data_IF_179208839548
#
_entry.id   IF_179208839548
#
_cell.length_a   1.000
_cell.length_b   1.000
_cell.length_c   1.000
_cell.angle_alpha   90.00
_cell.angle_beta   90.00
_cell.angle_gamma   90.00
#
_symmetry.space_group_name_H-M   'P 1'
#
loop_
_entity.id
_entity.type
_entity.pdbx_description
1 polymer ?
#
# COMPACT_ATOMS: atom_id res chain seq x y z
N UNK A 1 24.98 -29.35 16.66
CA UNK A 1 23.75 -28.41 16.82
C UNK A 1 23.15 -28.96 17.94
N UNK A 2 22.73 -28.44 18.83
CA UNK A 2 21.81 -29.28 19.93
C UNK A 2 20.42 -29.05 19.39
N UNK A 3 19.75 -29.96 19.35
CA UNK A 3 18.05 -30.46 19.21
C UNK A 3 17.21 -30.75 20.08
N UNK A 4 15.84 -30.74 19.70
CA UNK A 4 14.36 -30.72 20.54
C UNK A 4 14.65 -31.75 21.72
N UNK A 5 15.12 -32.87 21.41
CA UNK A 5 15.45 -34.01 22.25
C UNK A 5 16.36 -33.76 23.31
N UNK A 6 17.74 -33.15 22.94
CA UNK A 6 18.68 -32.50 23.87
C UNK A 6 17.89 -31.25 24.91
N UNK A 7 17.51 -30.64 24.65
CA UNK A 7 16.64 -29.46 24.92
C UNK A 7 15.57 -30.37 26.21
N UNK A 8 14.79 -31.47 25.86
CA UNK A 8 13.53 -32.18 26.42
C UNK A 8 14.30 -32.66 27.65
N UNK A 9 15.50 -33.51 27.15
CA UNK A 9 16.36 -33.88 28.33
C UNK A 9 17.08 -33.18 29.44
N UNK A 10 17.85 -32.22 28.90
CA UNK A 10 18.43 -30.83 29.62
C UNK A 10 17.04 -30.84 30.58
N UNK A 11 16.40 -30.13 30.36
CA UNK A 11 14.73 -29.94 31.01
C UNK A 11 14.12 -30.57 32.24
N UNK A 12 14.28 -31.98 31.72
CA UNK A 12 13.12 -32.89 32.18
C UNK A 12 12.31 -32.99 31.51
N UNK A 13 11.64 -32.89 30.79
CA UNK A 13 11.00 -33.17 30.43
C UNK A 13 10.42 -33.42 29.11
N UNK A 14 9.31 -33.72 28.73
CA UNK A 14 9.27 -34.37 27.15
C UNK A 14 9.28 -33.46 25.80
N UNK A 15 9.43 -34.01 24.41
CA UNK A 15 9.71 -33.05 23.56
C UNK A 15 8.39 -32.38 23.25
N UNK A 16 7.45 -33.02 23.54
CA UNK A 16 5.90 -32.42 22.90
C UNK A 16 5.69 -31.26 24.18
N UNK A 17 6.48 -31.63 25.71
CA UNK A 17 6.80 -30.39 26.62
C UNK A 17 6.86 -28.95 26.06
N UNK A 18 8.51 -29.44 25.68
CA UNK A 18 8.95 -28.37 24.77
C UNK A 18 8.61 -27.98 23.82
N UNK A 19 7.76 -28.78 22.97
CA UNK A 19 7.09 -28.03 22.00
C UNK A 19 6.03 -27.22 22.29
N UNK A 20 5.27 -27.73 23.32
CA UNK A 20 4.28 -26.79 23.64
C UNK A 20 4.75 -24.97 24.49
N UNK A 21 5.50 -25.29 24.87
CA UNK A 21 6.01 -24.28 25.82
C UNK A 21 6.79 -23.56 24.82
N UNK A 22 7.64 -23.86 24.06
CA UNK A 22 8.23 -22.75 22.89
C UNK A 22 7.18 -22.24 21.77
N UNK A 23 5.85 -22.90 21.62
CA UNK A 23 4.53 -22.59 20.67
C UNK A 23 3.96 -21.34 21.78
N UNK A 24 3.97 -21.32 23.27
CA UNK A 24 3.15 -20.60 23.90
C UNK A 24 1.97 -21.02 24.61
N UNK A 25 1.98 -22.34 24.82
CA UNK A 25 1.08 -22.96 25.40
C UNK A 25 1.56 -23.76 26.70
N UNK A 26 2.11 -23.21 27.65
CA UNK A 26 2.92 -23.70 28.49
C UNK A 26 1.55 -23.82 30.23
N UNK A 27 1.50 -24.55 30.45
CA UNK A 27 0.42 -24.77 31.60
C UNK A 27 0.97 -24.08 32.64
N UNK A 28 2.01 -24.26 32.97
CA UNK A 28 3.00 -24.04 34.50
C UNK A 28 4.05 -23.28 34.52
N UNK A 29 4.56 -22.36 35.47
CA UNK A 29 5.53 -21.77 34.90
C UNK A 29 6.77 -21.94 35.36
N UNK A 30 7.04 -22.96 36.08
CA UNK A 30 8.23 -23.77 36.65
C UNK A 30 8.36 -24.37 35.39
N UNK A 31 8.07 -25.08 34.89
CA UNK A 31 8.27 -25.90 33.21
C UNK A 31 8.59 -24.93 32.75
N UNK A 32 7.85 -23.85 32.17
CA UNK A 32 8.06 -22.74 31.17
C UNK A 32 9.54 -22.47 31.39
N UNK A 33 9.81 -21.95 32.19
CA UNK A 33 11.35 -21.48 33.25
C UNK A 33 12.77 -22.59 32.61
N UNK A 34 12.08 -23.66 33.00
CA UNK A 34 13.42 -24.98 33.11
C UNK A 34 13.58 -25.33 31.22
N UNK A 35 12.43 -24.78 30.71
CA UNK A 35 12.50 -25.32 29.09
C UNK A 35 13.60 -23.93 28.52
N UNK A 36 12.79 -22.84 29.03
CA UNK A 36 13.56 -21.59 28.73
C UNK A 36 15.08 -21.07 29.23
N UNK A 37 15.37 -22.11 30.28
CA UNK A 37 16.63 -22.04 30.18
C UNK A 37 17.37 -22.99 29.74
N UNK A 38 17.09 -24.16 29.23
CA UNK A 38 17.58 -25.17 28.35
C UNK A 38 18.43 -24.73 27.14
N UNK A 39 17.03 -24.25 26.46
CA UNK A 39 17.36 -23.68 24.86
C UNK A 39 18.32 -22.41 25.20
N UNK A 40 18.66 -21.95 26.42
CA UNK A 40 19.23 -20.42 26.50
C UNK A 40 20.95 -21.33 26.25
N UNK A 41 20.85 -22.43 27.61
CA UNK A 41 22.56 -22.87 27.68
C UNK A 41 22.75 -23.87 26.59
N UNK A 42 21.71 -24.56 25.59
CA UNK A 42 22.38 -25.47 24.70
C UNK A 42 21.83 -24.39 23.61
N UNK A 43 22.26 -23.12 23.33
CA UNK A 43 21.89 -22.30 22.36
C UNK A 43 20.52 -22.70 20.66
N UNK A 44 19.94 -24.09 21.92
CA UNK A 44 19.28 -24.18 20.57
C UNK A 44 18.12 -23.29 19.79
N UNK A 45 18.10 -23.37 18.74
CA UNK A 45 17.23 -22.71 17.50
C UNK A 45 16.20 -23.58 17.20
N UNK A 46 14.83 -23.13 17.47
CA UNK A 46 13.53 -24.06 16.81
C UNK A 46 14.09 -23.91 15.51
N UNK A 47 14.14 -25.73 15.27
CA UNK A 47 13.77 -25.67 13.74
C UNK A 47 12.41 -25.42 12.34
N UNK A 48 12.61 -24.41 12.52
CA UNK A 48 11.37 -23.86 11.59
C UNK A 48 10.81 -24.98 10.21
N UNK A 49 12.08 -25.74 9.78
CA UNK A 49 11.82 -26.46 8.38
C UNK A 49 11.24 -27.59 9.12
N UNK A 50 11.65 -28.10 9.99
CA UNK A 50 11.00 -29.28 10.65
C UNK A 50 9.49 -28.86 11.38
N UNK A 51 8.93 -27.89 11.61
CA UNK A 51 8.04 -27.43 12.05
C UNK A 51 6.97 -27.28 10.79
N UNK A 52 8.13 -26.79 9.91
CA UNK A 52 6.81 -26.43 8.58
C UNK A 52 6.31 -27.79 8.10
N UNK A 53 7.21 -28.93 8.08
CA UNK A 53 6.58 -30.20 7.12
C UNK A 53 5.96 -30.97 8.15
N UNK A 54 5.54 -30.53 9.56
CA UNK A 54 4.66 -31.00 10.37
C UNK A 54 3.41 -30.38 9.94
N UNK A 55 3.18 -29.07 9.98
CA UNK A 55 2.30 -28.20 10.09
C UNK A 55 1.82 -27.91 9.06
N UNK A 56 2.51 -28.09 7.83
CA UNK A 56 2.74 -27.72 6.63
C UNK A 56 2.42 -26.12 5.93
N UNK A 57 2.50 -25.37 7.25
CA UNK A 57 2.98 -24.18 7.00
C UNK A 57 4.46 -23.48 7.58
N UNK A 58 4.61 -22.29 6.84
CA UNK A 58 6.18 -21.99 7.38
C UNK A 58 6.11 -20.91 8.29
N UNK A 59 4.93 -19.87 8.60
CA UNK A 59 4.81 -18.71 9.52
C UNK A 59 5.43 -17.56 8.10
N UNK A 60 5.60 -17.54 7.31
CA UNK A 60 6.10 -16.30 6.38
C UNK A 60 4.42 -16.17 5.40
N UNK A 61 4.73 -15.06 5.40
CA UNK A 61 4.15 -14.00 4.14
C UNK A 61 4.97 -13.73 3.37
N UNK A 62 4.48 -13.56 2.15
CA UNK A 62 5.13 -12.28 1.21
C UNK A 62 4.26 -11.03 0.83
N UNK A 63 5.15 -10.02 0.82
CA UNK A 63 4.61 -9.20 0.26
C UNK A 63 5.24 -8.32 -0.94
N UNK A 64 4.39 -7.78 -1.90
CA UNK A 64 5.47 -7.38 -3.22
C UNK A 64 4.57 -6.06 -2.98
N UNK A 65 5.23 -5.33 -3.03
CA UNK A 65 4.92 -3.34 -3.24
C UNK A 65 5.56 -3.03 -4.65
N UNK A 66 4.65 -1.95 -4.97
CA UNK A 66 5.50 -1.24 -6.66
C UNK A 66 6.15 -0.87 -6.56
N UNK A 67 6.31 -0.44 -5.18
CA UNK A 67 7.51 0.90 -5.17
C UNK A 67 8.11 1.17 -3.79
N UNK A 68 9.15 0.69 -3.29
CA UNK A 68 9.56 0.87 -1.89
C UNK A 68 10.25 2.65 -1.78
N UNK A 69 10.16 3.29 -2.86
CA UNK A 69 10.54 4.49 -2.42
C UNK A 69 9.25 5.14 -2.11
N UNK A 70 7.75 4.79 -2.72
CA UNK A 70 6.98 5.96 -2.50
C UNK A 70 6.69 5.70 -0.71
N UNK A 71 6.66 6.76 0.00
CA UNK A 71 6.12 6.71 1.27
C UNK A 71 4.73 5.70 1.19
N UNK A 72 4.07 6.02 0.48
CA UNK A 72 2.32 5.35 0.83
C UNK A 72 2.66 3.59 1.01
N UNK A 73 3.40 2.79 -0.15
CA UNK A 73 3.59 1.68 0.12
C UNK A 73 4.85 1.24 1.41
N UNK A 74 5.34 2.34 1.52
CA UNK A 74 6.47 1.70 2.98
C UNK A 74 6.08 1.83 4.09
N UNK A 75 4.71 2.75 4.42
CA UNK A 75 3.77 2.74 5.43
C UNK A 75 2.99 1.98 5.39
N UNK A 76 2.16 1.38 4.44
CA UNK A 76 1.18 -0.22 4.20
C UNK A 76 2.35 -1.13 4.38
N UNK A 77 3.49 -1.37 4.17
CA UNK A 77 4.67 -2.58 4.29
C UNK A 77 4.48 -2.42 6.34
N UNK A 78 4.95 -1.23 6.26
CA UNK A 78 4.65 -0.95 8.06
C UNK A 78 4.10 -1.83 8.52
N UNK A 79 2.30 -1.76 8.06
CA UNK A 79 1.24 -2.19 8.82
C UNK A 79 1.01 -3.08 8.62
N UNK A 80 1.03 -3.95 7.44
CA UNK A 80 1.64 -5.46 7.35
C UNK A 80 2.36 -6.36 7.98
N UNK A 81 3.45 -5.39 8.22
CA UNK A 81 4.34 -6.27 9.11
C UNK A 81 3.81 -6.20 10.47
N UNK A 82 3.49 -4.97 11.06
CA UNK A 82 3.36 -5.01 12.71
C UNK A 82 1.62 -5.85 12.30
N UNK A 83 1.18 -5.89 11.85
CA UNK A 83 -0.37 -7.20 12.03
C UNK A 83 0.41 -8.28 11.72
N UNK A 84 0.67 -8.78 10.69
CA UNK A 84 1.44 -10.44 10.70
C UNK A 84 2.11 -10.63 11.87
N UNK A 85 3.28 -9.79 12.15
CA UNK A 85 4.05 -10.64 13.00
C UNK A 85 3.56 -10.50 14.72
N UNK A 86 2.29 -9.77 14.94
CA UNK A 86 1.23 -9.53 15.98
C UNK A 86 0.44 -10.72 16.22
N UNK A 87 0.20 -11.46 14.98
CA UNK A 87 -0.43 -12.67 14.89
C UNK A 87 0.39 -14.10 14.66
N UNK A 88 1.98 -13.59 14.50
CA UNK A 88 3.07 -14.77 14.70
C UNK A 88 3.45 -15.05 13.28
N UNK A 89 3.14 -13.96 12.59
CA UNK A 89 3.87 -14.38 11.43
C UNK A 89 5.05 -13.56 11.09
N UNK A 90 6.17 -13.97 10.12
CA UNK A 90 7.14 -13.18 9.22
C UNK A 90 6.84 -12.38 8.26
N UNK A 91 7.15 -11.27 7.93
CA UNK A 91 7.04 -10.92 6.51
C UNK A 91 7.92 -10.71 5.09
N UNK A 92 8.14 -11.17 4.60
CA UNK A 92 9.46 -11.45 3.57
C UNK A 92 8.66 -10.38 2.09
N UNK A 93 9.71 -8.47 1.94
CA UNK A 93 9.05 -8.09 1.18
C UNK A 93 9.91 -8.08 0.26
N UNK A 94 8.88 -8.23 -1.36
CA UNK A 94 9.85 -7.86 -2.76
C UNK A 94 9.50 -6.40 -3.23
N UNK A 95 10.15 -5.65 -3.82
CA UNK A 95 10.17 -4.91 -4.26
C UNK A 95 9.92 -4.70 -5.79
N UNK A 96 9.01 -4.39 -6.70
CA UNK A 96 8.61 -4.31 -7.80
C UNK A 96 9.41 -3.20 -9.10
N UNK A 97 9.63 -2.42 -7.86
CA UNK A 97 10.10 -1.48 -9.17
C UNK A 97 9.00 -0.51 -10.13
N UNK A 98 7.95 -0.70 -10.08
CA UNK A 98 6.78 -0.71 -11.00
C UNK A 98 7.16 -1.49 -12.48
N UNK A 99 8.39 -2.77 -11.98
CA UNK A 99 8.51 -3.68 -13.45
C UNK A 99 7.35 -4.95 -13.00
N UNK A 100 6.75 -5.13 -14.27
CA UNK A 100 5.71 -6.56 -14.00
C UNK A 100 6.98 -7.94 -13.82
N UNK A 101 8.02 -7.79 -14.82
CA UNK A 101 8.98 -8.80 -15.30
C UNK A 101 9.60 -9.02 -13.36
N UNK A 102 10.27 -7.80 -12.96
CA UNK A 102 10.60 -7.59 -11.48
C UNK A 102 9.62 -8.25 -10.48
N UNK A 103 8.32 -8.07 -10.63
CA UNK A 103 7.31 -8.38 -9.46
C UNK A 103 7.00 -10.44 -10.17
N UNK A 104 7.20 -10.67 -11.24
CA UNK A 104 6.79 -12.11 -11.47
C UNK A 104 8.04 -12.79 -10.41
N UNK A 105 9.47 -12.63 -11.20
CA UNK A 105 10.84 -12.72 -10.21
C UNK A 105 10.42 -12.98 -8.46
N UNK A 106 9.85 -12.13 -8.09
CA UNK A 106 10.17 -11.98 -6.78
C UNK A 106 8.67 -12.87 -5.99
N UNK A 107 7.95 -12.59 -6.86
CA UNK A 107 6.42 -14.32 -6.53
C UNK A 107 7.34 -15.52 -6.98
N UNK A 108 8.06 -16.16 -7.95
CA UNK A 108 8.77 -17.45 -8.33
C UNK A 108 9.75 -17.44 -7.19
N UNK A 109 10.29 -16.32 -6.64
CA UNK A 109 11.48 -16.03 -5.26
C UNK A 109 10.55 -16.98 -4.29
N UNK A 110 9.69 -16.23 -3.57
CA UNK A 110 8.81 -16.22 -2.93
C UNK A 110 7.87 -17.69 -2.92
N UNK A 111 7.44 -17.88 -3.49
CA UNK A 111 6.80 -19.46 -3.77
C UNK A 111 7.66 -20.88 -3.59
N UNK A 112 9.38 -20.48 -4.19
CA UNK A 112 10.35 -21.22 -4.13
C UNK A 112 10.64 -21.31 -2.31
N UNK A 113 10.15 -20.15 -2.16
CA UNK A 113 10.39 -20.42 -0.03
C UNK A 113 9.36 -20.59 0.42
N UNK A 114 8.11 -21.37 0.00
CA UNK A 114 6.95 -21.86 0.46
C UNK A 114 6.31 -20.99 1.55
N UNK A 115 6.19 -19.57 1.20
CA UNK A 115 5.46 -18.52 2.00
C UNK A 115 3.94 -19.47 2.29
N UNK A 116 3.66 -18.95 2.97
CA UNK A 116 1.77 -19.63 3.30
C UNK A 116 0.87 -18.54 2.67
N UNK A 117 1.18 -17.22 2.19
CA UNK A 117 -0.06 -16.63 1.67
C UNK A 117 0.93 -15.59 1.13
N UNK A 118 0.55 -14.92 -0.15
CA UNK A 118 1.11 -13.56 -0.90
C UNK A 118 -0.14 -12.66 -0.74
N UNK A 119 0.78 -10.76 -0.34
CA UNK A 119 -0.20 -10.25 -0.43
C UNK A 119 0.85 -9.41 -1.75
N UNK A 120 -0.17 -8.40 -2.80
CA UNK A 120 0.70 -8.09 -3.84
C UNK A 120 -0.19 -6.80 -4.70
N UNK A 121 0.73 -5.69 -4.22
CA UNK A 121 0.24 -4.53 -5.00
C UNK A 121 0.79 -4.47 -6.15
N UNK A 122 -0.37 -4.61 -7.77
CA UNK A 122 0.91 -5.02 -8.63
C UNK A 122 1.52 -4.33 -9.72
N UNK A 123 2.33 -4.11 -9.97
CA UNK A 123 3.11 -3.57 -11.04
C UNK A 123 2.24 -3.73 -12.42
N UNK A 124 1.65 -2.93 -12.89
CA UNK A 124 1.27 -3.03 -14.26
C UNK A 124 -0.32 -3.51 -14.20
N UNK A 125 -0.88 -4.17 -15.40
CA UNK A 125 -2.02 -3.92 -15.16
C UNK A 125 -2.73 -5.59 -15.92
N UNK A 126 -1.07 -6.49 -15.83
CA UNK A 126 -1.51 -7.90 -16.26
C UNK A 126 -0.24 -8.80 -15.45
N UNK A 127 -0.45 -9.79 -15.19
CA UNK A 127 0.42 -10.81 -14.73
C UNK A 127 -0.38 -11.95 -14.73
N UNK A 128 0.71 -12.99 -15.94
CA UNK A 128 0.43 -14.41 -16.54
C UNK A 128 0.51 -14.92 -14.98
N UNK A 129 1.87 -14.94 -14.16
CA UNK A 129 2.22 -15.22 -12.82
C UNK A 129 1.27 -15.07 -11.65
N UNK A 130 0.30 -13.96 -11.45
CA UNK A 130 -0.56 -13.85 -10.58
C UNK A 130 -1.65 -14.95 -10.93
N UNK A 131 -1.96 -14.95 -12.60
CA UNK A 131 -3.21 -16.39 -12.48
C UNK A 131 -2.68 -17.82 -12.53
N UNK A 132 -1.44 -17.75 -12.48
CA UNK A 132 -0.50 -18.96 -11.80
C UNK A 132 -0.51 -19.08 -10.49
N UNK A 133 -0.60 -18.35 -10.13
CA UNK A 133 -0.67 -18.37 -8.21
C UNK A 133 -1.91 -18.42 -7.67
N UNK A 134 -3.14 -18.17 -8.40
CA UNK A 134 -4.32 -18.60 -8.20
C UNK A 134 -4.59 -20.12 -9.22
N UNK A 135 -4.49 -20.32 -9.95
CA UNK A 135 -4.46 -21.73 -10.46
C UNK A 135 -4.29 -22.51 -9.51
N UNK A 136 -2.57 -22.30 -8.83
CA UNK A 136 -2.46 -23.11 -7.98
C UNK A 136 -2.64 -23.31 -6.61
N UNK A 137 -3.77 -22.65 -6.26
CA UNK A 137 -4.24 -22.76 -4.86
C UNK A 137 -3.41 -21.91 -4.00
N UNK A 138 -2.47 -21.06 -4.09
CA UNK A 138 -1.72 -20.44 -3.03
C UNK A 138 -2.38 -19.29 -3.19
N UNK A 139 -2.79 -18.95 -1.52
CA UNK A 139 -3.60 -17.95 -0.75
C UNK A 139 -2.74 -16.30 -1.40
N UNK A 140 -3.99 -15.78 -1.98
CA UNK A 140 -3.12 -14.51 -2.61
C UNK A 140 -4.57 -13.68 -2.20
N UNK A 141 -4.05 -11.70 -2.28
CA UNK A 141 -5.13 -11.05 -1.78
C UNK A 141 -4.35 -10.08 -2.56
N UNK A 142 -4.49 -8.95 -3.75
CA UNK A 142 -4.23 -8.17 -3.99
C UNK A 142 -4.49 -6.70 -3.11
N UNK A 143 -3.35 -5.56 -3.12
CA UNK A 143 -3.36 -4.24 -2.60
C UNK A 143 -3.35 -3.19 -3.20
N UNK A 144 -4.27 -2.38 -2.70
CA UNK A 144 -4.76 -0.96 -3.63
C UNK A 144 -4.64 -0.92 -5.22
N UNK A 145 -4.30 -2.26 -6.25
CA UNK A 145 -4.50 -2.27 -7.45
C UNK A 145 -5.40 -3.52 -7.81
N UNK A 146 -6.65 -3.36 -8.70
CA UNK A 146 -6.66 -4.78 -9.02
C UNK A 146 -6.17 -5.25 -10.20
N UNK A 147 -6.17 -6.39 -10.51
CA UNK A 147 -5.53 -6.71 -12.12
C UNK A 147 -7.10 -7.87 -12.60
N UNK A 148 -7.07 -7.24 -13.94
CA UNK A 148 -7.98 -7.54 -14.71
C UNK A 148 -7.39 -9.33 -14.93
N UNK A 149 -8.75 -10.32 -14.75
CA UNK A 149 -8.37 -11.33 -15.25
C UNK A 149 -7.92 -12.06 -14.10
N UNK A 150 -7.86 -11.71 -13.19
CA UNK A 150 -6.92 -12.21 -11.64
C UNK A 150 -8.12 -12.41 -10.30
N UNK A 151 -8.72 -13.75 -10.03
CA UNK A 151 -10.01 -14.10 -9.52
C UNK A 151 -8.84 -13.80 -7.91
N UNK A 152 -9.10 -13.04 -7.10
CA UNK A 152 -8.25 -12.63 -5.75
C UNK A 152 -9.14 -11.45 -5.50
N UNK A 153 -9.17 -11.34 -3.94
CA UNK A 153 -10.01 -10.57 -3.12
C UNK A 153 -8.85 -9.32 -3.55
N UNK A 154 -9.29 -7.74 -3.26
CA UNK A 154 -8.74 -6.84 -3.30
C UNK A 154 -8.95 -6.00 -2.09
N UNK A 155 -7.72 -5.29 -1.13
CA UNK A 155 -7.68 -4.46 -0.26
C UNK A 155 -7.28 -3.48 -1.00
N UNK A 156 -8.51 -2.50 -0.77
CA UNK A 156 -8.13 -0.63 -1.46
C UNK A 156 -8.56 0.34 -1.01
N UNK A 157 -8.50 1.09 -1.13
CA UNK A 157 -9.15 2.87 -0.76
C UNK A 157 -10.40 3.26 -1.41
N UNK A 158 -11.20 3.59 -1.36
CA UNK A 158 -12.60 4.30 -2.24
C UNK A 158 -12.16 5.92 -1.88
N UNK A 159 -11.60 6.06 -3.53
CA UNK A 159 -11.90 7.85 -3.20
C UNK A 159 -12.64 8.85 -3.21
N UNK A 160 -14.05 7.91 -3.83
CA UNK A 160 -14.77 8.78 -4.50
C UNK A 160 -15.72 9.77 -3.68
N UNK A 161 -15.88 9.53 -2.04
CA UNK A 161 -16.06 10.71 -1.42
C UNK A 161 -15.31 11.78 -1.05
N UNK A 162 -14.28 11.76 -1.02
CA UNK A 162 -12.84 12.62 -0.86
C UNK A 162 -12.83 13.53 -1.80
N UNK A 163 -12.71 13.00 -3.08
CA UNK A 163 -13.01 13.34 -4.48
C UNK A 163 -13.71 14.22 -4.25
N UNK A 164 -15.28 13.82 -4.15
CA UNK A 164 -16.61 15.13 -4.21
C UNK A 164 -16.22 16.44 -3.52
N UNK A 165 -15.47 15.87 -2.24
CA UNK A 165 -15.53 16.97 -1.15
C UNK A 165 -14.11 18.04 -1.90
N UNK A 166 -13.43 17.38 -2.63
CA UNK A 166 -12.29 18.16 -3.35
C UNK A 166 -13.01 19.11 -4.19
N UNK A 167 -13.75 18.62 -4.85
CA UNK A 167 -14.76 19.15 -6.02
C UNK A 167 -15.66 20.21 -5.28
N UNK A 168 -16.25 20.06 -4.44
CA UNK A 168 -17.01 20.97 -3.72
C UNK A 168 -15.84 22.10 -2.93
N UNK A 169 -15.04 21.95 -2.63
CA UNK A 169 -13.89 22.80 -2.04
C UNK A 169 -13.32 23.63 -2.75
N UNK A 170 -12.93 23.04 -3.75
CA UNK A 170 -12.29 24.04 -5.39
C UNK A 170 -13.66 24.73 -5.72
N UNK A 171 -14.92 24.39 -6.06
CA UNK A 171 -15.78 25.69 -6.18
C UNK A 171 -16.06 26.70 -5.30
N UNK A 172 -15.88 26.27 -4.05
CA UNK A 172 -15.73 27.25 -3.21
C UNK A 172 -14.67 28.02 -3.18
N UNK A 173 -13.66 28.15 -3.32
CA UNK A 173 -12.68 28.70 -3.24
C UNK A 173 -12.09 29.38 -4.89
N UNK A 174 -13.52 29.39 -5.50
CA UNK A 174 -13.13 29.85 -7.18
C UNK A 174 -12.48 29.29 -7.63
N UNK A 175 -12.27 28.37 -7.78
CA UNK A 175 -11.13 27.77 -9.07
C UNK A 175 -11.95 27.21 -10.05
N UNK A 176 -11.91 27.18 -11.10
CA UNK A 176 -12.63 27.49 -12.50
C UNK A 176 -12.03 26.55 -13.59
N UNK A 177 -10.66 26.43 -13.38
CA UNK A 177 -9.85 25.65 -14.09
C UNK A 177 -8.75 24.24 -13.92
N UNK A 178 -9.59 23.47 -13.11
CA UNK A 178 -9.04 22.06 -12.56
C UNK A 178 -8.60 21.34 -13.74
N UNK A 179 -7.72 20.84 -13.19
CA UNK A 179 -6.28 19.52 -13.97
C UNK A 179 -5.98 18.60 -12.83
N UNK A 180 -5.59 17.81 -13.81
CA UNK A 180 -5.12 16.34 -13.41
C UNK A 180 -3.91 15.64 -13.63
N UNK A 181 -2.90 15.43 -12.82
CA UNK A 181 -1.78 14.79 -13.07
C UNK A 181 -2.14 13.28 -12.93
N UNK A 182 -2.02 12.60 -13.56
CA UNK A 182 -2.05 11.08 -13.38
C UNK A 182 -1.37 9.76 -13.74
N UNK A 183 -1.33 8.69 -13.10
CA UNK A 183 -0.21 7.57 -13.65
C UNK A 183 -0.35 7.54 -15.42
N UNK A 184 0.26 6.05 -15.61
CA UNK A 184 0.43 6.37 -17.14
C UNK A 184 -0.79 6.01 -17.28
N UNK A 185 -1.95 5.69 -18.42
CA UNK A 185 -2.71 5.62 -19.22
C UNK A 185 -2.86 3.66 -18.93
N UNK A 186 -4.29 3.12 -18.55
CA UNK A 186 -4.57 2.18 -18.61
C UNK A 186 -4.16 1.46 -16.93
N UNK A 187 -3.90 2.34 -16.31
CA UNK A 187 -3.14 2.10 -14.63
C UNK A 187 -4.63 2.29 -14.01
N UNK A 188 -4.87 0.91 -13.12
CA UNK A 188 -6.08 0.94 -12.60
C UNK A 188 -6.67 2.10 -11.86
N UNK A 189 -5.68 2.54 -10.65
CA UNK A 189 -5.87 3.48 -9.87
C UNK A 189 -5.91 5.05 -10.26
N UNK A 190 -5.43 5.07 -11.57
CA UNK A 190 -5.21 6.34 -12.31
C UNK A 190 -6.16 6.73 -13.04
N UNK A 191 -6.90 5.50 -13.88
CA UNK A 191 -8.26 5.56 -14.91
C UNK A 191 -9.42 5.52 -12.95
N UNK A 192 -9.38 5.16 -12.40
CA UNK A 192 -10.41 5.11 -11.68
C UNK A 192 -10.33 6.51 -11.00
N UNK A 193 -9.45 7.23 -10.27
CA UNK A 193 -9.21 8.77 -9.83
C UNK A 193 -9.48 9.54 -10.79
N UNK A 194 -9.44 9.28 -12.22
CA UNK A 194 -9.68 10.46 -13.25
C UNK A 194 -10.94 10.48 -13.73
N UNK A 195 -11.71 9.38 -13.43
CA UNK A 195 -13.38 9.36 -13.61
C UNK A 195 -13.89 9.81 -12.68
N UNK A 196 -13.73 9.46 -11.01
CA UNK A 196 -14.38 9.43 -9.95
C UNK A 196 -14.07 11.64 -9.99
N UNK A 197 -13.03 12.20 -10.21
CA UNK A 197 -12.73 13.48 -10.01
C UNK A 197 -13.67 14.40 -11.28
N UNK A 198 -13.37 13.59 -12.48
CA UNK A 198 -14.69 14.29 -13.67
C UNK A 198 -15.76 14.28 -13.31
N UNK A 199 -16.29 12.63 -12.90
CA UNK A 199 -17.85 13.10 -11.88
C UNK A 199 -18.22 14.17 -11.18
N UNK A 200 -16.94 14.01 -10.03
CA UNK A 200 -17.38 14.93 -8.95
C UNK A 200 -17.30 16.25 -9.37
N UNK A 201 -16.30 16.54 -10.42
CA UNK A 201 -16.40 18.57 -10.61
C UNK A 201 -17.48 18.43 -11.46
N UNK A 202 -18.26 17.85 -12.44
CA UNK A 202 -19.22 18.20 -12.98
C UNK A 202 -20.89 18.40 -12.24
N UNK A 203 -20.46 17.42 -10.96
CA UNK A 203 -21.54 18.27 -10.17
C UNK A 203 -22.27 19.71 -9.34
N UNK A 204 -20.36 20.38 -10.09
CA UNK A 204 -20.64 21.70 -9.10
C UNK A 204 -20.10 22.23 -10.12
N UNK A 205 -20.27 22.21 -11.65
CA UNK A 205 -20.19 22.82 -12.63
C UNK A 205 -18.96 23.56 -13.16
N UNK A 206 -18.34 22.30 -12.98
CA UNK A 206 -16.67 22.35 -12.97
C UNK A 206 -16.49 21.51 -14.05
N UNK A 207 -15.79 21.94 -15.66
CA UNK A 207 -15.15 20.59 -16.47
C UNK A 207 -13.67 19.98 -16.41
N UNK A 208 -13.58 19.85 -17.14
CA UNK A 208 -12.09 18.61 -16.98
C UNK A 208 -12.14 18.30 -18.75
N UNK A 209 -11.60 19.56 -19.64
CA UNK A 209 -11.47 18.89 -20.83
C UNK A 209 -10.10 17.99 -20.72
N UNK A 210 -9.50 17.80 -21.80
CA UNK A 210 -8.86 16.25 -21.77
C UNK A 210 -7.17 17.24 -22.06
N UNK A 211 -7.01 18.41 -22.44
CA UNK A 211 -5.92 19.02 -22.53
C UNK A 211 -5.18 19.34 -20.81
N UNK A 212 -6.30 19.82 -20.20
CA UNK A 212 -6.05 19.27 -18.61
C UNK A 212 -6.09 18.17 -18.06
N UNK A 213 -5.96 17.17 -18.60
CA UNK A 213 -5.66 15.44 -18.20
C UNK A 213 -4.32 15.77 -18.84
N UNK A 214 -3.52 15.56 -17.66
CA UNK A 214 -2.03 15.00 -18.18
C UNK A 214 -1.61 13.25 -17.25
N UNK A 215 -1.64 12.24 -18.41
CA UNK A 215 -0.59 11.20 -17.98
C UNK A 215 0.79 11.41 -18.22
N UNK A 216 1.50 11.12 -17.18
CA UNK A 216 2.88 10.96 -16.65
C UNK A 216 3.21 9.30 -17.59
N UNK A 217 4.65 9.72 -18.16
CA UNK A 217 5.06 8.33 -18.41
C UNK A 217 5.55 7.59 -17.23
N UNK A 218 5.36 7.74 -16.11
CA UNK A 218 5.91 6.89 -15.29
C UNK A 218 5.21 7.59 -13.62
N UNK A 219 5.28 6.57 -12.52
CA UNK A 219 4.63 7.05 -11.37
C UNK A 219 6.09 7.78 -10.57
N UNK A 220 6.61 9.15 -11.40
CA UNK A 220 8.25 9.31 -10.23
C UNK A 220 7.64 11.49 -10.52
N UNK A 221 8.53 11.64 -9.78
CA UNK A 221 8.79 13.00 -9.54
C UNK A 221 9.09 13.73 -10.69
N UNK A 222 10.12 13.16 -12.07
CA UNK A 222 10.44 13.44 -13.06
C UNK A 222 8.72 13.49 -14.20
N UNK A 223 8.26 12.75 -13.94
CA UNK A 223 7.04 12.41 -14.89
C UNK A 223 5.82 13.97 -14.20
N UNK A 224 5.55 13.87 -13.03
CA UNK A 224 4.85 15.56 -12.36
C UNK A 224 5.10 16.86 -12.52
N UNK A 225 6.44 16.78 -12.87
CA UNK A 225 7.24 17.76 -13.28
C UNK A 225 6.98 18.06 -15.00
N UNK A 226 7.61 17.31 -15.74
CA UNK A 226 6.77 17.85 -17.03
C UNK A 226 5.42 17.96 -17.41
N UNK A 227 4.67 17.17 -16.53
CA UNK A 227 2.93 17.69 -17.26
C UNK A 227 2.71 18.84 -16.15
N UNK A 228 2.50 19.31 -14.97
CA UNK A 228 3.20 20.59 -14.92
C UNK A 228 3.34 21.50 -15.93
N UNK A 229 4.77 21.11 -16.18
CA UNK A 229 5.45 21.88 -17.27
C UNK A 229 4.16 22.53 -18.46
N UNK A 230 3.78 21.24 -18.75
CA UNK A 230 2.99 21.12 -20.17
C UNK A 230 1.44 21.83 -19.73
N UNK A 231 1.07 21.62 -18.38
CA UNK A 231 0.05 22.42 -18.35
C UNK A 231 0.38 24.12 -18.06
N UNK A 232 1.13 24.31 -17.51
CA UNK A 232 1.93 26.21 -17.36
C UNK A 232 2.31 26.76 -18.74
N UNK A 233 2.04 25.87 -20.00
CA UNK A 233 1.84 26.07 -21.32
C UNK A 233 0.72 26.25 -21.80
N UNK A 234 -0.25 25.57 -21.19
CA UNK A 234 -1.60 26.27 -22.32
C UNK A 234 -1.79 27.42 -22.58
N UNK A 235 -2.64 27.62 -23.58
CA UNK A 235 -3.16 29.23 -23.24
C UNK A 235 -4.09 29.60 -22.46
N UNK A 236 -4.82 28.58 -21.41
CA UNK A 236 -5.29 28.70 -20.03
C UNK A 236 -4.82 28.04 -18.74
N UNK A 237 -3.92 28.38 -18.45
CA UNK A 237 -3.38 27.33 -17.55
C UNK A 237 -4.27 27.10 -16.12
N UNK A 238 -4.08 25.90 -15.21
CA UNK A 238 -4.97 25.78 -14.68
C UNK A 238 -4.88 26.49 -13.66
N UNK A 239 -6.24 26.49 -12.55
CA UNK A 239 -6.12 27.74 -11.33
C UNK A 239 -5.93 26.54 -10.29
N UNK A 240 -6.02 25.03 -10.35
CA UNK A 240 -5.58 24.17 -9.58
C UNK A 240 -5.33 22.78 -10.13
N UNK A 241 -4.59 22.14 -9.12
CA UNK A 241 -4.11 20.35 -9.94
C UNK A 241 -4.08 19.38 -9.09
N UNK A 242 -4.96 17.93 -9.07
CA UNK A 242 -4.92 17.18 -8.79
C UNK A 242 -3.90 16.42 -9.22
N UNK A 243 -2.88 16.52 -8.66
CA UNK A 243 -1.82 15.11 -8.61
C UNK A 243 -1.87 13.67 -8.04
N UNK A 244 -2.32 12.73 -8.66
CA UNK A 244 -3.10 11.35 -8.18
C UNK A 244 -1.68 10.86 -7.49
N UNK A 245 -0.51 11.15 -6.88
CA UNK A 245 0.34 10.26 -6.56
C UNK A 245 1.26 11.40 -5.65
N UNK A 246 1.67 11.11 -4.29
CA UNK A 246 2.67 12.15 -3.95
C UNK A 246 3.98 12.27 -4.48
N UNK A 247 4.60 11.38 -5.13
CA UNK A 247 5.89 11.84 -6.20
C UNK A 247 5.39 12.72 -7.13
N UNK A 248 4.34 12.35 -7.54
CA UNK A 248 3.87 13.31 -8.79
C UNK A 248 3.66 14.78 -8.03
N UNK A 249 3.05 14.72 -7.10
CA UNK A 249 2.81 16.32 -6.79
C UNK A 249 3.97 16.77 -5.94
N UNK A 250 5.65 16.28 -5.62
CA UNK A 250 6.56 16.81 -5.62
C UNK A 250 7.44 17.44 -6.79
N UNK A 251 6.98 16.82 -8.16
CA UNK A 251 7.68 17.58 -9.48
C UNK A 251 7.12 18.74 -9.87
N UNK A 252 5.49 18.04 -9.69
CA UNK A 252 4.63 20.00 -9.68
C UNK A 252 5.07 20.71 -8.74
N UNK A 253 5.11 20.79 -7.63
CA UNK A 253 5.59 21.70 -6.57
C UNK A 253 6.98 22.28 -7.31
N UNK A 254 8.18 21.23 -7.53
CA UNK A 254 9.50 21.69 -8.19
C UNK A 254 8.77 22.56 -9.76
N UNK A 255 8.01 22.49 -10.78
CA UNK A 255 7.93 23.39 -11.39
C UNK A 255 6.93 24.57 -11.22
N UNK A 256 6.27 24.63 -10.41
CA UNK A 256 5.64 25.75 -10.14
C UNK A 256 6.86 26.58 -9.49
N UNK A 257 7.58 26.04 -8.39
CA UNK A 257 8.72 27.06 -7.84
C UNK A 257 9.59 27.36 -8.88
N UNK A 258 9.86 26.78 -9.43
CA UNK A 258 11.15 26.83 -11.08
C UNK A 258 10.26 28.24 -12.02
N UNK A 259 9.41 28.26 -12.07
CA UNK A 259 8.03 29.04 -12.80
C UNK A 259 7.88 30.55 -11.99
N UNK A 260 7.95 30.52 -10.58
CA UNK A 260 8.07 31.71 -9.32
C UNK A 260 6.73 31.90 -9.44
N UNK A 261 5.31 30.58 -9.52
CA UNK A 261 4.27 30.42 -9.17
C UNK A 261 3.92 30.07 -7.39
N UNK A 262 3.15 30.70 -7.57
CA UNK A 262 2.92 30.50 -6.04
C UNK A 262 1.96 29.76 -5.72
N UNK A 263 1.61 28.71 -5.13
CA UNK A 263 0.54 28.03 -4.35
C UNK A 263 -0.07 28.63 -2.72
N UNK A 264 -0.99 29.20 -2.84
CA UNK A 264 -2.27 28.59 -3.42
C UNK A 264 -2.51 29.71 -4.38
N UNK A 265 -2.09 31.24 -4.72
CA UNK A 265 -2.14 32.25 -5.01
C UNK A 265 -2.53 31.88 -6.69
N UNK A 266 -1.63 31.45 -7.11
CA UNK A 266 -1.94 31.54 -8.71
C UNK A 266 -2.04 30.08 -9.15
N UNK A 267 -1.74 29.16 -8.37
CA UNK A 267 -1.94 27.66 -8.64
C UNK A 267 -2.63 27.29 -7.58
N UNK A 268 -3.56 26.55 -6.92
CA UNK A 268 -3.28 25.37 -6.11
C UNK A 268 -3.40 24.16 -6.63
N UNK A 269 -3.24 23.41 -5.79
CA UNK A 269 -2.46 21.93 -5.68
C UNK A 269 -2.52 20.97 -4.30
N UNK A 270 -3.18 20.07 -4.82
CA UNK A 270 -4.03 19.05 -4.45
C UNK A 270 -3.42 17.39 -4.73
N UNK A 271 -3.18 16.62 -3.51
CA UNK A 271 -2.12 15.61 -3.60
C UNK A 271 -2.88 14.41 -3.17
N UNK A 272 -2.80 13.34 -4.10
CA UNK A 272 -3.68 12.13 -3.57
C UNK A 272 -2.33 11.25 -2.50
N UNK A 273 -2.60 11.06 -1.03
CA UNK A 273 -1.85 10.44 -0.40
C UNK A 273 -1.04 11.39 0.48
N UNK A 274 -1.62 11.13 1.67
CA UNK A 274 -1.19 12.39 2.74
C UNK A 274 0.08 12.14 3.79
N UNK A 275 1.25 12.00 2.81
CA UNK A 275 2.33 11.79 3.51
C UNK A 275 2.58 12.48 4.27
N UNK A 276 4.03 12.63 5.68
CA UNK A 276 3.97 13.59 6.80
C UNK A 276 4.56 14.44 6.48
N UNK A 277 4.91 14.77 5.72
CA UNK A 277 6.04 16.25 4.95
C UNK A 277 4.91 16.89 4.51
N UNK A 278 4.09 16.63 3.72
CA UNK A 278 3.43 17.48 3.37
C UNK A 278 2.63 18.43 4.19
N UNK A 279 2.08 18.20 5.41
CA UNK A 279 2.23 18.94 6.92
C UNK A 279 3.15 20.40 6.91
N UNK A 280 4.03 19.61 6.16
CA UNK A 280 5.12 20.85 6.81
C UNK A 280 5.86 21.71 5.66
N UNK A 281 5.26 21.26 4.54
CA UNK A 281 5.40 22.48 3.28
C UNK A 281 4.88 23.66 3.49
N UNK A 282 5.44 24.40 2.64
CA UNK A 282 5.22 26.29 2.79
C UNK A 282 4.42 26.61 1.25
N UNK A 283 2.85 26.47 1.03
CA UNK A 283 1.81 25.93 1.92
C UNK A 283 1.64 24.41 2.58
N UNK A 284 1.25 24.02 3.07
CA UNK A 284 1.10 23.23 3.76
C UNK A 284 0.08 22.36 2.54
N UNK A 285 -0.24 21.29 2.27
CA UNK A 285 -0.75 20.29 1.43
C UNK A 285 -2.21 20.35 1.04
N UNK A 286 -3.05 20.27 0.93
CA UNK A 286 -4.24 20.06 1.13
C UNK A 286 -4.07 18.14 0.32
N UNK A 287 -4.65 16.95 1.34
CA UNK A 287 -4.27 15.88 0.20
C UNK A 287 -5.65 15.08 0.73
N UNK A 288 -5.81 14.24 -0.27
CA UNK A 288 -6.55 12.84 -0.14
C UNK A 288 -5.66 12.04 0.41
N UNK A 289 -6.15 11.32 1.93
CA UNK A 289 -5.74 10.56 2.55
C UNK A 289 -6.58 9.11 2.73
N UNK A 290 -5.64 8.41 2.08
CA UNK A 290 -5.96 6.44 2.44
C UNK A 290 -5.39 6.44 3.86
N UNK A 291 -6.63 5.16 4.15
CA UNK A 291 -6.21 5.11 5.43
C UNK A 291 -5.56 3.66 5.63
N UNK A 292 -4.11 3.82 5.33
CA UNK A 292 -3.07 2.92 5.16
C UNK A 292 -3.16 1.70 6.17
N UNK A 293 -2.69 2.36 7.04
CA UNK A 293 -2.95 1.07 8.50
C UNK A 293 -3.70 0.42 8.48
N UNK A 294 -5.54 0.77 7.87
CA UNK A 294 -6.11 0.13 8.06
C UNK A 294 -6.42 -1.17 7.14
N UNK A 295 -5.84 -0.22 6.07
CA UNK A 295 -5.41 -1.62 4.38
C UNK A 295 -4.57 -2.62 5.04
N UNK A 296 -3.78 -1.99 5.20
CA UNK A 296 -2.52 -2.80 6.17
C UNK A 296 -3.12 -4.25 6.85
N UNK A 297 -3.78 -4.14 7.58
CA UNK A 297 -4.50 -4.31 8.66
C UNK A 297 -5.40 -5.77 8.02
N UNK A 298 -6.63 -5.06 7.38
CA UNK A 298 -7.55 -5.54 6.86
C UNK A 298 -6.80 -6.69 5.41
N UNK A 299 -5.87 -6.11 5.28
CA UNK A 299 -5.08 -7.29 3.93
C UNK A 299 -4.41 -8.74 4.73
N UNK A 300 -4.05 -8.32 5.83
CA UNK A 300 -3.86 -9.64 6.66
C UNK A 300 -4.68 -10.51 7.03
N UNK A 301 -5.64 -9.90 7.72
CA UNK A 301 -6.89 -10.87 8.15
C UNK A 301 -7.70 -11.41 6.87
N UNK A 302 -7.86 -10.27 5.69
CA UNK A 302 -8.18 -11.30 4.25
C UNK A 302 -7.41 -12.39 3.86
N UNK A 303 -6.07 -12.16 4.01
CA UNK A 303 -5.20 -13.18 3.37
C UNK A 303 -4.94 -14.48 4.59
N UNK A 304 -4.96 -14.04 6.05
CA UNK A 304 -5.22 -15.26 6.81
C UNK A 304 -6.49 -15.99 6.93
N UNK A 305 -7.90 -15.86 6.20
CA UNK A 305 -9.00 -16.32 6.10
C UNK A 305 -9.17 -17.36 5.40
N UNK A 306 -7.99 -17.10 3.82
CA UNK A 306 -7.95 -17.60 2.76
C UNK A 306 -6.61 -18.35 2.90
N UNK A 307 -5.94 -18.49 3.86
CA UNK A 307 -5.41 -20.14 4.24
C UNK A 307 -5.97 -20.52 5.29
N UNK A 308 -6.24 -19.99 6.02
CA UNK A 308 -7.28 -21.00 6.93
C UNK A 308 -8.86 -21.60 6.26
N UNK A 309 -8.68 -21.52 4.66
CA UNK A 309 -9.83 -22.12 3.79
C UNK A 309 -11.30 -21.52 4.38
N UNK A 310 -11.08 -19.83 4.51
CA UNK A 310 -12.60 -19.57 5.10
C UNK A 310 -12.48 -18.24 3.52
N UNK A 311 -14.17 -17.99 3.56
CA UNK A 311 -14.47 -17.53 2.64
C UNK A 311 -13.63 -15.98 3.21
N UNK A 312 -13.22 -15.01 2.13
CA UNK A 312 -12.73 -13.77 2.02
C UNK A 312 -13.16 -12.46 0.74
N UNK A 313 -13.68 -11.85 0.87
CA UNK A 313 -14.27 -10.90 -0.40
C UNK A 313 -12.96 -9.45 -0.30
N UNK A 314 -13.23 -8.79 -1.00
CA UNK A 314 -12.18 -7.98 -1.41
C UNK A 314 -12.94 -6.48 -0.43
N UNK A 315 -12.13 -6.09 0.10
CA UNK A 315 -12.55 -4.84 0.97
C UNK A 315 -11.98 -3.72 0.57
N UNK A 316 -13.13 -2.55 0.35
CA UNK A 316 -12.98 -1.19 0.78
C UNK A 316 -13.08 -0.36 1.50
N UNK A 317 -11.97 0.51 1.63
CA UNK A 317 -12.08 1.78 2.59
C UNK A 317 -12.17 3.26 2.41
N UNK A 318 -13.17 3.89 2.98
CA UNK A 318 -12.93 5.02 3.00
C UNK A 318 -11.98 6.09 2.73
N UNK A 319 -11.15 6.65 1.70
CA UNK A 319 -10.05 7.54 1.83
C UNK A 319 -10.66 9.22 2.44
N UNK A 320 -10.61 10.15 2.77
CA UNK A 320 -10.79 11.29 3.33
C UNK A 320 -9.86 12.24 3.02
N UNK A 321 -10.88 13.49 2.34
CA UNK A 321 -10.16 14.73 1.87
C UNK A 321 -9.23 15.42 3.58
N UNK A 322 -8.24 15.57 3.75
CA UNK A 322 -7.43 16.50 4.29
C UNK A 322 -7.16 17.76 4.24
N UNK A 323 -8.01 18.95 4.20
CA UNK A 323 -7.95 20.39 3.97
C UNK A 323 -6.51 21.13 4.71
N UNK A 324 -5.82 21.86 3.90
CA UNK A 324 -5.00 22.78 4.36
C UNK A 324 -4.83 23.80 3.68
N UNK A 325 -3.45 24.50 3.68
CA UNK A 325 -3.75 26.08 2.98
C UNK A 325 -3.35 26.07 1.00
N UNK A 326 -3.08 24.69 0.85
CA UNK A 326 -1.87 24.57 -0.52
C UNK A 326 -3.96 24.98 -1.58
N UNK A 327 -4.94 25.24 -1.16
CA UNK A 327 -5.66 25.26 -2.39
C UNK A 327 -6.73 27.24 -1.47
N UNK A 328 -6.31 27.49 -0.40
CA UNK A 328 -6.62 28.82 -0.20
C UNK A 328 -7.07 28.76 1.43
N UNK A 329 -6.93 29.92 2.06
CA UNK A 329 -7.47 29.43 3.75
C UNK A 329 -8.87 29.00 3.82
N UNK A 330 -8.86 27.56 4.87
CA UNK A 330 -9.74 27.26 5.15
C UNK A 330 -10.65 28.13 5.80
N UNK A 331 -11.92 28.18 5.25
CA UNK A 331 -12.91 29.22 6.10
C UNK A 331 -13.22 29.32 7.44
N UNK A 332 -12.49 29.26 8.30
CA UNK A 332 -13.25 29.47 9.46
C UNK A 332 -14.95 29.11 10.19
N UNK A 333 -15.54 28.11 10.38
CA UNK A 333 -16.71 27.50 10.97
C UNK A 333 -17.35 28.98 11.49
#
# INVERSE_FOLDING_TARGET
MANIKDVAERAGVSVATVSRVLNGHSPVAETRERVLTAVRDLGYRPNNVARALRTARTGALGLIISDLTNPFFTELAEAVEDEARSLGYSLVIGNAGESPEQQDDYIRTLLDRRIDGLLVSSAGTGSAMLSEVVASGTPLVLLDRTVPGVDAPCVRADGRTALTELAAHLAAHGRRRPAIIVAPAGTPTGDERLGFFRTALGGYGLTLPDERVGATPDLQHTGGRQVMSAFLDLAEPPDAVLATDNLMALGAMDELRARGLRVPDDVALVVYDDVPWFAHTDPPLTAIAQPTRELGRAAVHTLLARIEGRPAGSVLLPARLVTRRSCGEVPTP
#
